data_IF_707467513729
#
_entry.id   IF_707467513729
#
_cell.length_a   1.000
_cell.length_b   1.000
_cell.length_c   1.000
_cell.angle_alpha   90.00
_cell.angle_beta   90.00
_cell.angle_gamma   90.00
#
_symmetry.space_group_name_H-M   'P 1'
#
loop_
_entity.id
_entity.type
_entity.pdbx_description
1 polymer ?
#
# COMPACT_ATOMS: atom_id res chain seq x y z
N UNK A 1 -48.60 12.95 20.08
CA UNK A 1 -47.89 13.88 20.65
C UNK A 1 -46.83 13.80 20.22
N UNK A 2 -46.47 14.78 19.11
CA UNK A 2 -45.04 15.10 18.40
C UNK A 2 -43.73 15.60 19.52
N UNK A 3 -42.76 14.49 19.21
CA UNK A 3 -41.60 14.94 20.11
C UNK A 3 -41.58 16.35 19.86
N UNK A 4 -40.82 17.27 20.65
CA UNK A 4 -40.06 17.79 20.97
C UNK A 4 -39.04 18.15 19.75
N UNK A 5 -38.40 19.37 19.15
CA UNK A 5 -37.11 19.33 17.98
C UNK A 5 -36.41 19.40 19.05
N UNK A 6 -35.84 19.66 20.48
CA UNK A 6 -35.24 19.06 21.41
C UNK A 6 -35.47 17.48 21.80
N UNK A 7 -36.06 16.68 21.73
CA UNK A 7 -36.24 15.30 21.75
C UNK A 7 -35.11 14.57 20.79
N UNK A 8 -35.63 15.11 19.30
CA UNK A 8 -35.13 14.30 17.99
C UNK A 8 -33.53 14.60 18.06
N UNK A 9 -33.02 16.22 18.53
CA UNK A 9 -31.89 16.47 18.48
C UNK A 9 -30.98 15.74 19.73
N UNK A 10 -31.44 15.21 20.60
CA UNK A 10 -31.12 14.36 22.04
C UNK A 10 -30.48 12.93 21.27
N UNK A 11 -31.69 12.06 20.44
CA UNK A 11 -32.03 10.98 19.81
C UNK A 11 -30.87 10.80 18.73
N UNK A 12 -30.50 11.29 17.83
CA UNK A 12 -30.02 11.65 17.10
C UNK A 12 -28.54 11.48 17.34
N UNK A 13 -28.44 12.83 18.36
CA UNK A 13 -26.82 12.59 19.07
C UNK A 13 -26.32 11.18 19.93
N UNK A 14 -26.91 10.72 20.27
CA UNK A 14 -26.89 9.55 21.30
C UNK A 14 -26.48 8.15 20.02
N UNK A 15 -27.42 8.64 18.94
CA UNK A 15 -26.62 7.01 17.87
C UNK A 15 -25.44 7.42 17.29
N UNK A 16 -24.99 8.58 17.09
CA UNK A 16 -23.87 8.89 16.95
C UNK A 16 -22.22 8.41 17.60
N UNK A 17 -22.70 8.70 19.52
CA UNK A 17 -22.06 8.85 20.43
C UNK A 17 -21.77 7.22 21.05
N UNK A 18 -22.85 6.47 20.63
CA UNK A 18 -22.25 5.11 21.20
C UNK A 18 -20.90 4.51 20.58
N UNK A 19 -20.89 5.01 19.18
CA UNK A 19 -19.73 5.15 18.31
C UNK A 19 -18.43 4.96 19.32
N UNK A 20 -18.02 6.16 20.40
CA UNK A 20 -17.08 7.14 20.32
C UNK A 20 -16.96 7.01 21.78
N UNK A 21 -17.47 5.97 23.42
CA UNK A 21 -17.24 5.71 24.36
C UNK A 21 -16.70 6.94 25.23
N UNK A 22 -17.47 7.88 25.20
CA UNK A 22 -17.65 9.00 26.08
C UNK A 22 -18.68 8.48 26.87
N UNK A 23 -18.63 9.17 28.47
CA UNK A 23 -18.93 9.02 29.42
C UNK A 23 -20.35 10.28 29.02
N UNK A 24 -21.35 9.58 29.37
CA UNK A 24 -22.73 10.42 28.98
C UNK A 24 -22.96 11.65 30.18
N UNK A 25 -22.10 11.85 31.29
CA UNK A 25 -21.91 12.98 31.94
C UNK A 25 -21.30 14.16 31.22
N UNK A 26 -19.95 13.35 30.90
CA UNK A 26 -19.26 14.57 30.41
C UNK A 26 -19.72 15.66 29.50
N UNK A 27 -20.28 14.54 28.64
CA UNK A 27 -20.95 15.45 27.48
C UNK A 27 -22.46 16.32 28.01
N UNK A 28 -22.70 16.03 28.82
CA UNK A 28 -24.09 17.12 29.37
C UNK A 28 -23.27 18.26 29.89
N UNK A 29 -22.17 18.59 29.90
CA UNK A 29 -21.35 19.38 30.36
C UNK A 29 -21.25 20.72 29.56
N UNK A 30 -20.41 20.04 28.62
CA UNK A 30 -19.89 20.32 27.20
C UNK A 30 -20.60 20.78 26.53
N UNK A 31 -21.83 20.07 25.94
CA UNK A 31 -22.86 20.84 25.37
C UNK A 31 -24.02 21.81 26.07
N UNK A 32 -23.72 21.84 27.75
CA UNK A 32 -24.34 23.29 28.40
C UNK A 32 -23.19 24.17 28.37
N UNK A 33 -22.19 23.78 28.23
CA UNK A 33 -20.69 25.04 27.99
C UNK A 33 -20.73 25.71 26.62
N UNK A 34 -21.46 25.10 25.58
CA UNK A 34 -21.26 25.75 24.68
C UNK A 34 -22.32 26.18 24.28
N UNK A 35 -23.56 25.86 24.05
CA UNK A 35 -25.30 26.77 24.72
C UNK A 35 -24.38 27.73 25.94
N UNK A 36 -24.43 27.57 26.67
CA UNK A 36 -23.70 29.21 27.27
C UNK A 36 -22.81 30.23 26.85
N UNK A 37 -21.91 29.94 26.02
CA UNK A 37 -21.20 30.59 25.33
C UNK A 37 -22.06 31.17 24.02
N UNK A 38 -23.09 30.93 23.36
CA UNK A 38 -24.16 31.12 22.45
C UNK A 38 -23.14 30.41 21.16
N UNK A 39 -22.52 29.10 21.41
CA UNK A 39 -22.30 28.18 20.35
C UNK A 39 -23.14 27.39 19.70
N UNK A 40 -23.35 27.31 18.31
CA UNK A 40 -24.76 26.69 18.19
C UNK A 40 -23.60 25.08 17.88
N UNK A 41 -24.41 24.12 18.25
CA UNK A 41 -23.74 23.14 17.66
C UNK A 41 -23.65 22.51 16.11
N UNK A 42 -24.85 22.86 15.72
CA UNK A 42 -24.84 22.80 13.97
C UNK A 42 -23.75 23.47 13.42
N UNK A 43 -23.51 24.73 14.03
CA UNK A 43 -21.73 25.51 13.50
C UNK A 43 -21.00 24.88 13.19
N UNK A 44 -20.89 24.58 14.69
CA UNK A 44 -19.37 23.28 14.95
C UNK A 44 -19.33 21.49 14.17
N UNK A 45 -20.63 20.99 13.73
CA UNK A 45 -20.76 20.34 13.05
C UNK A 45 -20.13 20.69 11.83
N UNK A 46 -20.74 22.01 11.25
CA UNK A 46 -20.03 22.33 10.03
C UNK A 46 -18.98 22.15 9.77
N UNK A 47 -18.36 23.35 10.50
CA UNK A 47 -16.81 23.30 10.77
C UNK A 47 -16.26 22.36 11.06
N UNK A 48 -16.33 21.01 11.88
CA UNK A 48 -15.54 19.95 11.74
C UNK A 48 -15.76 19.18 10.48
N UNK A 49 -16.74 19.26 9.70
CA UNK A 49 -16.89 18.70 8.60
C UNK A 49 -15.73 18.95 7.33
N UNK A 50 -15.62 20.82 7.39
CA UNK A 50 -15.01 21.69 6.57
C UNK A 50 -13.62 21.35 7.03
N UNK A 51 -13.49 21.26 8.12
CA UNK A 51 -11.92 20.84 8.47
C UNK A 51 -11.56 19.17 8.44
N UNK A 52 -12.73 18.30 7.67
CA UNK A 52 -11.72 16.79 7.58
C UNK A 52 -11.38 17.41 6.24
N UNK A 53 -12.54 17.80 5.49
CA UNK A 53 -12.28 18.01 3.70
C UNK A 53 -11.11 18.60 3.51
N UNK A 54 -10.93 19.51 4.02
CA UNK A 54 -9.32 20.45 4.11
C UNK A 54 -8.13 19.55 4.77
N UNK A 55 -8.55 18.82 5.71
CA UNK A 55 -7.52 18.05 6.11
C UNK A 55 -7.48 16.84 4.99
N UNK A 56 -8.10 16.16 4.09
CA UNK A 56 -8.35 15.21 3.35
C UNK A 56 -7.70 15.68 1.99
N UNK A 57 -7.75 17.13 1.12
CA UNK A 57 -7.22 17.43 0.04
C UNK A 57 -5.48 17.90 0.71
N UNK A 58 -4.81 18.26 2.13
CA UNK A 58 -3.82 18.08 2.37
C UNK A 58 -3.02 17.06 2.18
N UNK A 59 -3.77 15.94 2.56
CA UNK A 59 -3.39 14.71 2.97
C UNK A 59 -2.63 13.64 1.41
N UNK A 60 -4.21 14.69 0.45
CA UNK A 60 -3.81 13.97 -1.02
C UNK A 60 -2.65 14.77 -1.59
N UNK A 61 -2.26 16.41 -1.00
CA UNK A 61 -1.36 17.09 -1.28
C UNK A 61 0.38 16.51 -1.25
N UNK A 62 0.30 15.92 0.63
CA UNK A 62 1.41 15.00 1.10
C UNK A 62 1.55 14.17 0.06
N UNK A 63 0.89 13.37 0.40
CA UNK A 63 0.65 11.91 -0.67
C UNK A 63 1.29 12.65 -2.22
N UNK A 64 1.21 12.87 -3.17
CA UNK A 64 2.07 13.69 -4.23
C UNK A 64 2.56 14.23 -4.05
N UNK A 65 3.39 14.96 -3.24
CA UNK A 65 4.80 15.19 -2.90
C UNK A 65 5.69 14.07 -2.32
N UNK A 66 5.02 12.84 -1.49
CA UNK A 66 6.07 12.18 -1.09
C UNK A 66 6.02 11.27 -2.58
N UNK A 67 5.12 10.96 -3.94
CA UNK A 67 5.54 10.42 -5.13
C UNK A 67 4.43 9.59 -3.95
N UNK A 68 3.60 9.19 -3.25
CA UNK A 68 2.51 8.52 -3.13
C UNK A 68 1.48 8.96 -3.95
N UNK A 69 1.82 8.57 -5.42
CA UNK A 69 0.64 8.64 -6.24
C UNK A 69 -0.92 7.53 -6.36
N UNK A 70 -1.72 7.82 -5.70
CA UNK A 70 -3.29 6.44 -5.74
C UNK A 70 -3.31 6.17 -7.08
N UNK A 71 -2.13 5.02 -7.74
CA UNK A 71 -2.30 4.54 -9.45
C UNK A 71 -3.62 4.38 -9.50
N UNK A 72 -4.51 5.11 -10.55
CA UNK A 72 -5.15 4.99 -10.94
C UNK A 72 -5.35 3.07 -11.46
N UNK A 73 -6.62 2.71 -11.30
CA UNK A 73 -6.45 1.32 -11.88
C UNK A 73 -6.47 1.14 -13.30
N UNK A 74 -5.80 0.85 -14.06
CA UNK A 74 -5.94 0.96 -15.69
C UNK A 74 -6.42 0.38 -15.97
N UNK A 75 -7.61 0.36 -16.74
CA UNK A 75 -8.41 -0.75 -17.37
C UNK A 75 -8.36 -0.51 -18.97
N UNK A 76 -7.84 -0.85 -19.52
CA UNK A 76 -8.56 -0.30 -21.51
C UNK A 76 -9.35 -0.28 -21.93
N UNK A 77 -9.83 0.51 -22.88
CA UNK A 77 -11.15 0.34 -23.43
C UNK A 77 -10.58 -0.33 -24.86
N UNK A 78 -11.68 -0.65 -25.48
CA UNK A 78 -11.74 -1.21 -26.57
C UNK A 78 -10.83 -0.02 -27.80
N UNK A 79 -9.85 -0.81 -28.43
CA UNK A 79 -8.84 -0.73 -29.38
C UNK A 79 -7.75 -0.39 -28.26
N UNK A 80 -7.65 -0.25 -27.44
CA UNK A 80 -6.56 0.59 -26.16
C UNK A 80 -5.05 -0.15 -26.30
N UNK A 81 -4.09 0.08 -26.35
CA UNK A 81 -2.86 -0.75 -26.45
C UNK A 81 -2.68 -1.23 -24.54
N UNK A 82 -2.14 -1.95 -24.24
CA UNK A 82 -2.06 -2.30 -23.35
C UNK A 82 -0.50 -3.68 -22.98
N UNK A 83 0.40 -3.57 -22.41
CA UNK A 83 1.78 -4.72 -22.28
C UNK A 83 1.49 -5.52 -21.56
N UNK A 84 2.00 -6.87 -21.84
CA UNK A 84 1.68 -7.92 -20.83
C UNK A 84 3.29 -8.33 -20.68
N UNK A 85 3.46 -9.04 -19.93
CA UNK A 85 4.41 -10.04 -19.73
C UNK A 85 4.34 -11.65 -20.17
N UNK A 86 4.72 -12.52 -21.18
CA UNK A 86 4.74 -13.42 -21.07
C UNK A 86 5.15 -14.84 -20.43
N UNK A 87 5.09 -16.00 -20.86
CA UNK A 87 5.58 -16.88 -20.00
C UNK A 87 7.25 -17.06 -19.70
N UNK A 88 7.55 -16.61 -21.27
CA UNK A 88 8.91 -16.47 -21.12
C UNK A 88 9.70 -15.56 -20.88
N UNK A 89 9.18 -14.64 -20.29
CA UNK A 89 9.04 -13.30 -19.87
C UNK A 89 9.42 -12.35 -20.74
N UNK A 90 8.66 -12.59 -22.36
CA UNK A 90 8.76 -11.49 -22.79
C UNK A 90 8.08 -10.67 -22.98
N UNK A 91 8.77 -9.48 -23.05
CA UNK A 91 7.59 -8.31 -23.41
C UNK A 91 7.25 -8.00 -24.04
N UNK A 92 5.09 -8.21 -24.39
CA UNK A 92 4.82 -7.57 -25.97
C UNK A 92 3.34 -6.65 -25.55
N UNK A 93 3.14 -5.35 -26.63
CA UNK A 93 2.03 -4.92 -26.50
C UNK A 93 0.82 -5.99 -27.52
N UNK A 94 -0.58 -5.28 -26.53
CA UNK A 94 -1.46 -6.06 -27.64
C UNK A 94 -2.79 -4.82 -27.33
N UNK A 95 -3.93 -5.17 -28.38
CA UNK A 95 -4.93 -4.16 -28.43
C UNK A 95 -6.29 -5.11 -27.72
N UNK A 96 -6.72 -4.26 -26.57
CA UNK A 96 -7.92 -4.21 -26.17
C UNK A 96 -8.86 -4.84 -27.10
N UNK A 97 -9.71 -5.75 -26.85
CA UNK A 97 -10.74 -6.26 -27.94
C UNK A 97 -11.56 -6.79 -27.51
N UNK A 98 -11.99 -6.63 -25.67
CA UNK A 98 -12.95 -6.77 -25.16
C UNK A 98 -13.23 -8.88 -25.65
N UNK A 99 -12.16 -9.03 -25.72
CA UNK A 99 -11.56 -10.64 -26.03
C UNK A 99 -11.41 -11.50 -24.58
N UNK A 100 -11.92 -12.62 -24.34
CA UNK A 100 -11.96 -13.34 -22.98
C UNK A 100 -10.20 -13.56 -22.76
N UNK A 101 -9.38 -13.27 -23.66
CA UNK A 101 -7.87 -13.11 -23.40
C UNK A 101 -7.27 -12.14 -22.48
N UNK A 102 -8.39 -10.58 -23.01
CA UNK A 102 -7.89 -9.77 -21.99
C UNK A 102 -8.71 -9.80 -20.96
N UNK A 103 -9.69 -10.19 -20.67
CA UNK A 103 -9.93 -10.56 -19.25
C UNK A 103 -9.49 -10.76 -18.44
N UNK A 104 -8.59 -12.39 -18.78
CA UNK A 104 -7.92 -12.97 -18.36
C UNK A 104 -6.87 -12.09 -17.66
N UNK A 105 -6.14 -11.28 -18.60
CA UNK A 105 -4.81 -10.67 -18.00
C UNK A 105 -5.41 -9.46 -17.06
N UNK A 106 -6.61 -9.36 -17.15
CA UNK A 106 -6.94 -8.27 -16.44
C UNK A 106 -7.40 -8.58 -14.92
N UNK A 107 -8.24 -9.78 -15.00
CA UNK A 107 -8.14 -10.70 -13.81
C UNK A 107 -6.96 -11.31 -12.85
N UNK A 108 -6.08 -11.29 -13.70
CA UNK A 108 -4.39 -11.82 -13.45
C UNK A 108 -3.37 -10.91 -12.57
N UNK A 109 -4.15 -9.48 -12.84
CA UNK A 109 -2.98 -8.12 -12.66
C UNK A 109 -2.21 -8.12 -13.52
N UNK A 110 -2.10 -8.88 -15.20
CA UNK A 110 -1.14 -8.61 -15.95
C UNK A 110 -0.94 -7.79 -16.87
N UNK A 111 -1.72 -6.63 -16.97
CA UNK A 111 -1.94 -5.69 -17.55
C UNK A 111 -1.01 -4.31 -17.72
N UNK A 112 -0.31 -3.86 -18.34
CA UNK A 112 0.95 -2.88 -17.74
C UNK A 112 0.52 -1.73 -18.77
N UNK A 113 0.19 -0.30 -18.46
CA UNK A 113 -0.41 1.09 -18.81
C UNK A 113 0.99 0.81 -19.70
N UNK A 114 2.32 0.71 -19.74
CA UNK A 114 3.43 1.20 -20.40
C UNK A 114 4.60 0.10 -20.46
N UNK A 115 4.93 0.38 -21.31
CA UNK A 115 6.47 -0.88 -21.59
C UNK A 115 7.53 -0.85 -21.15
N UNK A 116 7.85 0.07 -20.01
CA UNK A 116 8.59 0.27 -18.90
C UNK A 116 7.99 -0.88 -17.47
N UNK A 117 7.10 -0.16 -17.83
CA UNK A 117 6.26 -0.86 -16.18
C UNK A 117 6.30 -2.60 -16.39
N UNK A 118 5.72 -2.94 -17.87
CA UNK A 118 5.84 -4.23 -18.03
C UNK A 118 7.06 -5.32 -18.29
N UNK A 119 8.48 -4.25 -18.39
CA UNK A 119 9.56 -4.78 -18.27
C UNK A 119 10.39 -4.69 -17.32
N UNK A 120 9.79 -3.85 -16.27
CA UNK A 120 10.41 -3.86 -14.84
C UNK A 120 9.55 -5.00 -14.26
N UNK A 121 8.33 -5.13 -14.11
CA UNK A 121 7.57 -6.30 -13.77
C UNK A 121 8.38 -7.52 -13.66
N UNK A 122 8.78 -7.74 -15.48
CA UNK A 122 9.80 -8.56 -15.90
C UNK A 122 11.22 -9.39 -15.00
N UNK A 123 11.56 -8.16 -15.15
CA UNK A 123 12.55 -8.27 -14.80
C UNK A 123 13.04 -8.41 -13.17
N UNK A 124 12.01 -7.74 -12.32
CA UNK A 124 11.75 -8.10 -10.96
C UNK A 124 11.38 -9.69 -10.70
N UNK A 125 10.35 -10.28 -11.72
CA UNK A 125 9.81 -11.99 -11.61
C UNK A 125 11.21 -12.05 -12.25
N UNK A 126 12.02 -12.13 -12.66
CA UNK A 126 13.18 -12.56 -12.71
C UNK A 126 14.03 -12.58 -11.27
N UNK A 127 14.50 -11.30 -11.28
CA UNK A 127 15.11 -11.54 -9.94
C UNK A 127 14.83 -12.77 -8.84
N UNK A 128 13.92 -12.41 -8.62
CA UNK A 128 12.76 -13.63 -7.99
C UNK A 128 12.83 -14.97 -7.88
N UNK A 129 13.01 -15.29 -9.37
CA UNK A 129 13.19 -16.65 -9.81
C UNK A 129 14.73 -16.61 -9.29
N UNK A 130 15.82 -16.00 -9.57
CA UNK A 130 17.07 -16.48 -9.86
C UNK A 130 17.17 -16.73 -7.66
N UNK A 131 16.77 -15.92 -7.28
CA UNK A 131 16.62 -15.77 -5.40
C UNK A 131 15.94 -17.26 -4.72
N UNK A 132 14.87 -17.59 -5.56
CA UNK A 132 14.55 -18.58 -5.12
C UNK A 132 15.42 -19.73 -5.74
N UNK A 133 15.80 -19.78 -6.55
CA UNK A 133 16.80 -21.08 -7.30
C UNK A 133 18.00 -20.98 -6.66
N UNK A 134 18.84 -19.68 -5.71
CA UNK A 134 19.74 -19.81 -5.03
C UNK A 134 19.73 -19.77 -3.28
N UNK A 135 17.95 -19.55 -3.53
CA UNK A 135 17.78 -19.80 -1.58
C UNK A 135 17.20 -21.07 -1.55
N UNK A 136 16.07 -21.13 -0.24
CA UNK A 136 14.92 -22.41 0.10
C UNK A 136 14.19 -21.84 0.42
N UNK A 137 12.91 -22.27 1.02
CA UNK A 137 11.58 -22.11 1.51
C UNK A 137 11.94 -21.89 3.01
N UNK A 138 11.48 -21.14 3.52
CA UNK A 138 10.92 -20.26 5.01
C UNK A 138 11.19 -22.11 6.31
N UNK A 139 11.89 -21.87 7.21
CA UNK A 139 11.98 -22.77 8.16
C UNK A 139 11.04 -22.18 9.53
N UNK A 140 9.81 -23.01 10.15
CA UNK A 140 10.02 -22.47 11.07
C UNK A 140 10.59 -22.75 12.09
N UNK A 141 10.93 -21.92 12.89
CA UNK A 141 11.70 -21.74 14.02
C UNK A 141 13.10 -22.13 13.91
N UNK A 142 13.75 -22.19 12.52
CA UNK A 142 14.69 -22.38 12.16
C UNK A 142 15.37 -20.74 11.91
N UNK A 143 16.97 -21.12 11.26
CA UNK A 143 17.59 -19.68 10.94
C UNK A 143 17.37 -19.52 9.72
N UNK A 144 16.53 -18.12 9.29
CA UNK A 144 15.82 -18.01 7.54
C UNK A 144 16.92 -16.88 7.67
N UNK A 145 18.30 -16.35 6.72
CA UNK A 145 18.84 -15.50 6.19
C UNK A 145 18.31 -15.12 5.32
N UNK A 146 17.93 -13.52 5.46
CA UNK A 146 17.18 -12.81 3.86
C UNK A 146 18.09 -11.56 3.65
N UNK A 147 17.56 -11.19 2.51
CA UNK A 147 18.03 -9.61 1.80
C UNK A 147 17.09 -8.90 2.09
N UNK A 148 17.53 -7.30 3.37
CA UNK A 148 16.57 -6.54 3.14
C UNK A 148 17.35 -5.63 2.68
N UNK A 149 16.64 -4.45 2.25
CA UNK A 149 17.16 -2.78 2.45
C UNK A 149 16.90 -1.90 3.45
N UNK A 150 18.05 -1.90 4.22
CA UNK A 150 18.30 -0.42 5.26
C UNK A 150 17.97 0.65 4.65
N UNK A 151 17.09 1.59 5.51
CA UNK A 151 17.42 3.27 5.28
C UNK A 151 18.18 3.87 6.74
N UNK A 152 19.67 4.04 6.55
CA UNK A 152 20.06 4.57 7.38
C UNK A 152 19.73 6.31 7.63
N UNK A 153 19.40 6.81 8.93
CA UNK A 153 19.14 8.94 8.88
C UNK A 153 20.12 8.94 8.50
N UNK A 154 21.49 8.81 8.64
CA UNK A 154 22.41 9.62 7.97
C UNK A 154 23.57 8.98 6.79
N UNK A 155 22.89 7.87 5.99
CA UNK A 155 23.95 7.34 4.75
C UNK A 155 22.42 6.63 3.89
N UNK A 156 23.58 6.64 2.47
CA UNK A 156 22.33 6.32 2.13
C UNK A 156 22.09 4.57 2.08
N UNK A 157 20.37 4.13 1.21
CA UNK A 157 19.96 2.68 1.51
C UNK A 157 21.30 1.47 0.75
N UNK A 158 21.00 0.75 1.76
CA UNK A 158 22.01 -0.51 1.48
C UNK A 158 21.46 -1.79 1.62
N UNK A 159 21.91 -2.60 1.17
CA UNK A 159 21.27 -4.08 1.20
C UNK A 159 22.09 -4.35 2.03
N UNK A 160 21.09 -5.19 3.35
CA UNK A 160 21.55 -5.96 4.42
C UNK A 160 21.23 -7.30 4.85
N UNK A 161 21.67 -8.09 5.15
CA UNK A 161 21.30 -9.67 5.40
C UNK A 161 20.87 -9.26 7.02
N UNK A 162 19.94 -9.91 7.21
CA UNK A 162 19.19 -10.44 8.46
C UNK A 162 19.26 -11.47 8.53
N UNK A 163 18.37 -12.19 10.08
CA UNK A 163 18.65 -13.57 10.40
C UNK A 163 17.04 -13.71 11.27
N UNK A 164 16.07 -14.20 11.08
CA UNK A 164 14.78 -14.34 11.45
C UNK A 164 14.08 -16.05 11.69
N UNK A 165 13.79 -16.71 12.66
CA UNK A 165 13.09 -17.78 13.16
C UNK A 165 11.44 -17.68 13.36
N UNK A 166 10.98 -16.19 13.84
CA UNK A 166 9.53 -16.64 14.40
C UNK A 166 8.62 -15.94 13.36
N UNK A 167 9.29 -14.70 12.36
CA UNK A 167 8.24 -14.30 11.54
C UNK A 167 8.96 -14.48 10.10
N UNK A 168 8.06 -14.61 8.99
CA UNK A 168 8.40 -14.95 7.60
C UNK A 168 7.98 -13.36 6.99
N UNK A 169 9.04 -12.89 6.50
CA UNK A 169 8.37 -11.86 5.23
C UNK A 169 8.16 -12.60 3.46
N UNK A 170 7.04 -11.32 3.53
CA UNK A 170 6.64 -11.97 2.09
C UNK A 170 7.08 -11.61 0.71
N UNK A 171 8.03 -10.68 0.77
CA UNK A 171 8.75 -10.43 -0.06
C UNK A 171 9.07 -11.70 -1.50
N UNK A 172 8.94 -12.95 -1.28
CA UNK A 172 9.28 -13.78 -1.90
C UNK A 172 9.58 -15.28 -1.05
N UNK A 173 9.64 -16.09 -1.45
CA UNK A 173 9.82 -17.54 -0.66
C UNK A 173 11.49 -17.86 -0.93
N UNK A 174 12.52 -16.83 -0.82
CA UNK A 174 13.56 -17.04 -0.47
C UNK A 174 14.66 -16.79 0.76
N UNK A 175 15.27 -17.82 1.22
CA UNK A 175 15.77 -17.81 2.53
C UNK A 175 17.34 -18.80 2.36
N UNK A 176 17.87 -18.32 3.01
CA UNK A 176 19.41 -18.66 3.04
C UNK A 176 19.65 -19.59 4.44
N UNK A 177 20.46 -20.19 4.50
CA UNK A 177 21.23 -21.35 5.68
C UNK A 177 22.07 -20.35 6.17
N UNK A 178 22.80 -19.69 5.63
CA UNK A 178 24.22 -18.77 5.97
C UNK A 178 24.24 -17.46 5.35
N UNK A 179 24.89 -16.36 6.32
CA UNK A 179 24.56 -14.92 5.61
C UNK A 179 26.21 -15.60 4.39
N UNK A 180 26.77 -16.27 4.03
CA UNK A 180 27.35 -16.32 3.31
C UNK A 180 27.30 -16.52 2.04
N UNK A 181 26.03 -17.54 1.55
CA UNK A 181 25.09 -17.86 0.94
C UNK A 181 24.23 -16.92 0.45
N UNK A 182 24.03 -16.03 0.97
CA UNK A 182 22.89 -14.20 1.09
C UNK A 182 23.46 -13.70 0.08
N UNK A 183 24.79 -13.05 0.60
CA UNK A 183 25.61 -12.07 0.15
C UNK A 183 26.55 -13.32 -1.23
N UNK A 184 26.46 -14.28 -1.44
CA UNK A 184 26.80 -15.18 -2.86
C UNK A 184 25.45 -14.39 -3.83
N UNK A 185 24.52 -14.66 -2.85
CA UNK A 185 23.42 -14.45 -4.38
C UNK A 185 23.45 -12.97 -4.68
N UNK A 186 23.65 -12.17 -3.87
CA UNK A 186 23.46 -10.78 -3.96
C UNK A 186 24.32 -10.51 -4.88
N UNK A 187 26.14 -11.60 -4.72
CA UNK A 187 27.07 -10.77 -5.51
C UNK A 187 26.80 -11.53 -7.42
N UNK A 188 25.95 -12.73 -7.02
CA UNK A 188 25.48 -13.31 -8.90
C UNK A 188 24.54 -12.49 -9.50
N UNK A 189 23.38 -12.16 -8.80
CA UNK A 189 22.31 -11.26 -9.42
C UNK A 189 22.82 -9.75 -9.47
N UNK A 190 23.92 -9.14 -8.74
CA UNK A 190 23.92 -7.83 -8.64
C UNK A 190 23.35 -7.22 -7.35
N UNK A 191 24.04 -6.42 -6.78
CA UNK A 191 23.08 -5.00 -5.77
C UNK A 191 22.23 -4.03 -6.30
N UNK A 192 23.02 -3.73 -7.07
CA UNK A 192 21.58 -2.78 -7.98
C UNK A 192 20.61 -3.15 -8.81
N UNK A 193 20.53 -4.45 -9.24
CA UNK A 193 19.27 -5.31 -9.68
C UNK A 193 18.42 -5.39 -8.60
N UNK A 194 19.14 -6.38 -7.82
CA UNK A 194 18.26 -6.58 -6.51
C UNK A 194 17.54 -4.64 -6.12
N UNK A 195 18.11 -3.90 -5.57
CA UNK A 195 17.90 -2.87 -5.01
C UNK A 195 16.98 -2.18 -5.97
N UNK A 196 16.80 -2.05 -7.11
CA UNK A 196 16.03 -1.73 -8.45
C UNK A 196 14.57 -2.87 -8.82
N UNK A 197 14.60 -3.26 -8.88
CA UNK A 197 13.64 -4.76 -8.90
C UNK A 197 12.88 -5.32 -8.20
N UNK A 198 13.85 -5.23 -6.86
CA UNK A 198 13.21 -5.83 -5.37
C UNK A 198 12.26 -5.23 -4.76
N UNK A 199 13.47 -4.10 -4.42
CA UNK A 199 12.89 -2.68 -3.62
C UNK A 199 12.35 -1.54 -3.90
N UNK A 200 12.43 -1.37 -5.39
CA UNK A 200 11.65 -0.63 -6.46
C UNK A 200 12.84 0.77 -6.06
N UNK A 201 14.07 0.95 -5.63
CA UNK A 201 14.89 2.12 -5.54
C UNK A 201 15.42 2.64 -7.04
N UNK A 202 14.77 3.45 -7.44
CA UNK A 202 15.50 4.60 -8.43
C UNK A 202 16.48 5.21 -8.11
N UNK A 203 17.86 5.45 -8.81
CA UNK A 203 18.74 6.37 -8.72
C UNK A 203 18.77 7.46 -8.87
#
# INVERSE_FOLDING_TARGET
MSKSINEIIKESLIEELDASNIKAGELSDFVRHLYEKGIKTADLTERVTALKEEIEAILEEIALENGEEKKEEFKPEFGDTYWVVRSNGEVVHLFWTDHSYDDIALQNNAIFKTQEEAEFEAERLKVLRELEKLGRAFRPYGENYSIELEYPLLHKERLSISIFGATQHCFGNYYFDTEEEAQEAINIIGEERIKKYLFGVEE
#
